data_IF_526217889755
#
_entry.id   IF_526217889755
#
_cell.length_a   1.000
_cell.length_b   1.000
_cell.length_c   1.000
_cell.angle_alpha   90.00
_cell.angle_beta   90.00
_cell.angle_gamma   90.00
#
_symmetry.space_group_name_H-M   'P 1'
#
loop_
_entity.id
_entity.type
_entity.pdbx_description
1 polymer ?
#
# COMPACT_ATOMS: atom_id res chain seq x y z
N UNK A 1 8.87 -29.97 -16.83
CA UNK A 1 9.53 -28.93 -17.40
C UNK A 1 10.09 -28.39 -16.23
N UNK A 2 11.95 -28.71 -16.62
CA UNK A 2 12.82 -28.36 -15.24
C UNK A 2 12.69 -27.28 -13.92
N UNK A 3 13.09 -27.53 -12.82
CA UNK A 3 12.70 -26.82 -11.85
C UNK A 3 13.99 -26.04 -11.57
N UNK A 4 14.14 -25.00 -12.89
CA UNK A 4 15.18 -24.50 -12.40
C UNK A 4 15.01 -23.11 -12.12
N UNK A 5 15.51 -23.21 -10.53
CA UNK A 5 15.26 -21.71 -9.88
C UNK A 5 15.54 -20.59 -10.90
N UNK A 6 14.69 -19.64 -10.75
CA UNK A 6 15.15 -18.03 -11.38
C UNK A 6 16.82 -17.84 -10.70
N UNK A 7 17.52 -17.62 -11.85
CA UNK A 7 18.99 -17.28 -11.89
C UNK A 7 19.72 -16.59 -10.66
N UNK A 8 18.96 -16.08 -9.93
CA UNK A 8 18.66 -14.60 -8.91
C UNK A 8 18.96 -15.29 -7.53
N UNK A 9 18.77 -16.33 -6.90
CA UNK A 9 18.75 -17.03 -6.03
C UNK A 9 20.15 -17.44 -5.13
N UNK A 10 20.82 -16.69 -4.53
CA UNK A 10 22.07 -17.24 -3.94
C UNK A 10 21.50 -18.17 -2.87
N UNK A 11 21.99 -19.51 -2.94
CA UNK A 11 22.13 -21.21 -1.99
C UNK A 11 22.37 -20.70 -1.01
N UNK A 12 23.01 -19.77 -0.09
CA UNK A 12 23.61 -19.01 1.04
C UNK A 12 22.87 -18.93 2.33
N UNK A 13 21.46 -18.55 2.21
CA UNK A 13 20.78 -17.43 2.99
C UNK A 13 19.35 -18.82 3.44
N UNK A 14 19.98 -19.54 4.53
CA UNK A 14 19.56 -20.53 5.49
C UNK A 14 19.13 -19.83 6.67
N UNK A 15 17.48 -18.42 6.76
CA UNK A 15 17.41 -17.82 7.69
C UNK A 15 16.96 -18.78 8.91
N UNK A 16 18.05 -19.07 9.74
CA UNK A 16 17.46 -19.06 11.11
C UNK A 16 16.57 -18.44 11.91
N UNK A 17 15.56 -19.13 12.91
CA UNK A 17 15.12 -17.94 13.56
C UNK A 17 13.91 -17.13 12.69
N UNK A 18 13.19 -17.87 11.96
CA UNK A 18 11.63 -17.14 11.42
C UNK A 18 10.98 -16.62 12.59
N UNK A 19 10.96 -15.21 13.23
CA UNK A 19 10.32 -14.87 14.32
C UNK A 19 8.77 -15.41 14.38
N UNK A 20 8.09 -14.46 15.25
CA UNK A 20 6.15 -14.70 15.60
C UNK A 20 5.66 -14.84 14.02
N UNK A 21 4.73 -15.46 13.78
CA UNK A 21 3.83 -15.37 12.70
C UNK A 21 2.91 -14.00 13.23
N UNK A 22 2.36 -13.42 12.42
CA UNK A 22 1.80 -11.92 12.51
C UNK A 22 0.50 -12.06 11.63
N UNK A 23 0.40 -12.70 10.81
CA UNK A 23 -0.38 -13.04 9.60
C UNK A 23 -0.37 -13.76 9.08
N UNK A 24 -1.92 -14.20 8.81
CA UNK A 24 -1.94 -15.66 7.55
C UNK A 24 -3.13 -14.81 6.67
N UNK A 25 -2.18 -15.11 5.38
CA UNK A 25 -2.84 -14.95 4.15
C UNK A 25 -3.87 -15.81 3.61
N UNK A 26 -4.35 -15.89 2.35
CA UNK A 26 -5.15 -17.61 1.33
C UNK A 26 -4.10 -18.17 1.05
N UNK A 27 -2.75 -17.28 0.81
CA UNK A 27 -1.59 -17.97 0.11
C UNK A 27 -0.40 -17.79 0.70
N UNK A 28 0.21 -17.36 1.53
CA UNK A 28 0.87 -16.66 2.66
C UNK A 28 1.40 -16.37 3.94
N UNK A 29 1.91 -16.67 4.79
CA UNK A 29 2.45 -16.34 5.98
C UNK A 29 3.18 -15.58 5.88
N UNK A 30 2.83 -14.48 7.20
CA UNK A 30 3.61 -13.56 7.63
C UNK A 30 4.45 -13.34 8.65
N UNK A 31 5.35 -13.22 8.64
CA UNK A 31 7.01 -13.46 9.54
C UNK A 31 6.68 -12.24 10.58
N UNK A 32 7.76 -11.98 11.49
CA UNK A 32 8.62 -11.51 11.96
C UNK A 32 9.81 -11.79 11.75
N UNK A 33 10.51 -10.86 11.70
CA UNK A 33 11.96 -11.38 11.45
C UNK A 33 13.05 -9.96 11.74
N UNK A 34 13.38 -10.63 13.27
CA UNK A 34 14.16 -9.42 14.00
C UNK A 34 12.85 -8.01 14.11
N UNK A 35 13.25 -7.28 12.79
CA UNK A 35 12.86 -5.76 12.82
C UNK A 35 11.96 -5.85 10.92
N UNK A 36 12.32 -6.56 11.03
CA UNK A 36 11.73 -6.79 9.71
C UNK A 36 10.55 -8.07 9.25
N UNK A 37 10.06 -7.68 8.17
CA UNK A 37 8.67 -8.53 7.54
C UNK A 37 9.25 -9.63 6.73
N UNK A 38 8.53 -10.82 6.92
CA UNK A 38 8.87 -11.68 5.77
C UNK A 38 7.27 -12.43 5.64
N UNK A 39 7.18 -12.29 4.18
CA UNK A 39 5.84 -12.88 3.73
C UNK A 39 6.35 -13.98 3.12
N UNK A 40 6.13 -15.42 3.86
CA UNK A 40 6.91 -16.69 3.25
C UNK A 40 4.98 -17.07 2.22
N UNK A 41 5.32 -17.78 0.70
CA UNK A 41 4.92 -18.47 -0.16
C UNK A 41 5.38 -19.64 -0.60
N UNK A 42 4.55 -20.75 -0.96
CA UNK A 42 4.80 -21.72 -2.03
C UNK A 42 5.52 -20.98 -3.03
N UNK A 43 6.38 -21.65 -3.23
CA UNK A 43 7.16 -21.86 -4.62
C UNK A 43 6.32 -22.46 -5.97
N UNK A 44 5.19 -21.45 -6.32
CA UNK A 44 4.18 -22.19 -7.34
C UNK A 44 4.07 -20.85 -8.43
N UNK A 45 3.84 -20.61 -9.62
CA UNK A 45 3.34 -19.32 -10.39
C UNK A 45 2.92 -18.42 -9.89
N UNK A 46 2.41 -18.78 -8.83
CA UNK A 46 1.37 -17.12 -7.89
C UNK A 46 2.68 -16.44 -7.51
N UNK A 47 3.29 -17.57 -6.50
CA UNK A 47 4.33 -16.73 -5.46
C UNK A 47 5.13 -16.24 -6.68
N UNK A 48 5.87 -17.19 -7.86
CA UNK A 48 6.76 -16.04 -8.90
C UNK A 48 6.16 -14.87 -9.18
N UNK A 49 5.13 -14.79 -9.45
CA UNK A 49 4.21 -13.71 -10.29
C UNK A 49 4.25 -12.92 -9.76
N UNK A 50 4.36 -12.89 -7.98
CA UNK A 50 3.85 -11.78 -7.17
C UNK A 50 5.29 -11.33 -7.14
N UNK A 51 6.56 -11.81 -6.90
CA UNK A 51 8.09 -11.57 -6.66
C UNK A 51 8.11 -10.53 -7.77
N UNK A 52 7.78 -11.13 -9.32
CA UNK A 52 7.79 -10.63 -10.57
C UNK A 52 7.51 -8.96 -10.27
N UNK A 53 6.23 -8.73 -10.09
CA UNK A 53 5.35 -7.33 -9.69
C UNK A 53 6.46 -6.40 -8.62
N UNK A 54 6.43 -7.47 -6.86
CA UNK A 54 6.99 -6.51 -6.48
C UNK A 54 8.22 -5.94 -6.88
N UNK A 55 9.13 -6.96 -7.02
CA UNK A 55 10.35 -6.72 -7.63
C UNK A 55 10.49 -5.36 -8.78
N UNK A 56 9.86 -5.18 -9.52
CA UNK A 56 9.77 -4.26 -10.38
C UNK A 56 9.11 -3.16 -10.06
N UNK A 57 7.84 -3.44 -9.07
CA UNK A 57 7.46 -1.74 -8.60
C UNK A 57 8.11 -1.08 -7.49
N UNK A 58 9.18 -1.96 -7.09
CA UNK A 58 10.30 -1.84 -6.24
C UNK A 58 11.62 -1.29 -6.92
N UNK A 59 11.79 -1.86 -7.91
CA UNK A 59 12.79 -1.29 -8.60
C UNK A 59 12.53 0.30 -9.83
N UNK A 60 11.01 0.33 -10.02
CA UNK A 60 10.67 1.66 -10.62
C UNK A 60 10.44 2.67 -9.62
N UNK A 61 9.79 2.37 -8.83
CA UNK A 61 9.31 3.57 -7.44
C UNK A 61 10.55 3.94 -6.45
N UNK A 62 11.68 3.43 -6.63
CA UNK A 62 13.21 3.61 -5.60
C UNK A 62 13.28 4.89 -5.76
N UNK A 63 13.11 5.43 -4.44
CA UNK A 63 13.48 7.32 -4.46
C UNK A 63 11.72 8.19 -5.32
N UNK A 64 11.22 7.42 -5.67
CA UNK A 64 9.51 8.33 -6.06
C UNK A 64 8.64 8.81 -5.11
N UNK A 65 8.69 7.67 -4.18
CA UNK A 65 7.16 7.23 -3.51
C UNK A 65 7.93 6.67 -2.46
N UNK A 66 7.30 6.86 -1.09
CA UNK A 66 7.33 6.43 -0.15
C UNK A 66 6.63 5.47 0.48
N UNK A 67 5.07 5.15 -0.86
CA UNK A 67 4.12 4.30 -0.13
C UNK A 67 4.00 3.09 -0.46
N UNK A 68 4.85 2.71 -1.40
CA UNK A 68 5.06 0.88 -1.77
C UNK A 68 5.67 0.62 -0.70
N UNK A 69 5.76 -0.99 -0.84
CA UNK A 69 6.42 -1.23 0.38
C UNK A 69 7.84 -1.68 -0.17
N UNK A 70 8.73 -1.65 0.17
CA UNK A 70 10.01 -2.20 -0.33
C UNK A 70 10.61 -3.28 -0.71
N UNK A 71 10.48 -4.39 -1.42
CA UNK A 71 11.39 -5.87 -1.32
C UNK A 71 12.81 -5.44 -1.30
N UNK A 72 13.13 -5.61 -0.09
CA UNK A 72 14.59 -5.57 0.33
C UNK A 72 15.58 -7.15 0.10
N UNK A 73 15.09 -7.73 0.22
CA UNK A 73 15.56 -9.33 -0.31
C UNK A 73 14.53 -10.56 -0.57
N UNK A 74 15.09 -11.20 -1.04
CA UNK A 74 14.33 -12.81 -1.36
C UNK A 74 15.21 -13.75 -0.59
N UNK A 75 14.30 -14.60 -0.54
CA UNK A 75 14.71 -16.01 0.19
C UNK A 75 14.21 -17.13 -0.64
N UNK A 76 15.43 -18.35 -0.30
CA UNK A 76 14.56 -19.78 -0.99
C UNK A 76 14.42 -20.36 0.55
N UNK A 77 13.27 -21.41 0.32
CA UNK A 77 13.42 -22.85 1.53
C UNK A 77 13.34 -23.67 0.49
N UNK A 78 14.14 -24.93 0.55
CA UNK A 78 14.24 -25.84 -0.17
C UNK A 78 13.19 -26.78 0.31
N UNK A 79 12.92 -26.94 1.86
CA UNK A 79 11.88 -27.54 2.00
C UNK A 79 11.19 -26.67 3.38
N UNK A 80 10.29 -26.93 3.70
CA UNK A 80 9.58 -26.54 4.88
C UNK A 80 10.02 -26.60 6.02
N UNK A 81 10.97 -27.73 6.70
CA UNK A 81 12.05 -27.36 7.42
C UNK A 81 13.10 -26.82 7.36
N UNK A 82 13.63 -25.55 6.40
CA UNK A 82 13.85 -24.87 6.21
C UNK A 82 13.46 -23.74 7.32
N UNK A 83 11.81 -23.76 7.22
CA UNK A 83 11.21 -22.99 7.86
C UNK A 83 10.98 -23.09 9.57
N UNK A 84 12.23 -22.78 10.43
CA UNK A 84 11.74 -23.32 11.92
C UNK A 84 11.49 -22.53 12.73
N UNK A 85 10.39 -22.44 13.19
CA UNK A 85 9.43 -21.85 14.70
C UNK A 85 10.07 -22.94 15.89
N UNK A 86 10.74 -22.45 17.07
CA UNK A 86 11.05 -23.11 18.24
C UNK A 86 9.75 -23.66 18.82
N UNK A 87 9.89 -25.22 19.05
CA UNK A 87 9.24 -25.61 20.35
C UNK A 87 7.36 -25.98 19.84
N UNK A 88 6.95 -27.27 19.37
CA UNK A 88 7.58 -28.08 20.21
C UNK A 88 7.22 -30.05 20.11
N UNK A 89 7.84 -30.21 20.33
CA UNK A 89 7.52 -32.18 20.12
C UNK A 89 6.29 -33.05 20.11
N UNK A 90 5.39 -33.02 18.95
CA UNK A 90 4.93 -34.34 18.76
C UNK A 90 3.89 -34.53 17.51
N UNK A 91 4.21 -34.52 16.18
CA UNK A 91 3.73 -34.39 15.17
C UNK A 91 5.13 -34.78 14.11
N UNK A 92 5.98 -35.81 13.87
CA UNK A 92 6.68 -36.38 12.84
C UNK A 92 6.68 -35.83 11.58
N UNK A 93 5.96 -35.15 10.94
CA UNK A 93 6.07 -34.38 9.56
C UNK A 93 5.13 -33.36 9.26
N UNK A 94 5.37 -32.59 10.46
CA UNK A 94 4.20 -31.22 10.01
C UNK A 94 5.11 -30.04 10.71
N UNK A 95 5.16 -29.12 10.09
CA UNK A 95 6.07 -27.59 10.20
C UNK A 95 4.65 -27.00 10.76
N UNK A 96 5.08 -26.79 12.59
CA UNK A 96 3.93 -26.44 12.49
C UNK A 96 4.57 -24.67 13.12
N UNK A 97 4.31 -23.46 12.65
CA UNK A 97 4.51 -22.67 13.71
C UNK A 97 3.78 -21.75 14.34
N UNK A 98 3.99 -21.60 15.24
CA UNK A 98 3.29 -20.91 16.10
C UNK A 98 2.98 -19.29 16.36
N UNK A 99 1.38 -18.97 16.83
CA UNK A 99 1.17 -17.97 16.51
C UNK A 99 0.62 -17.55 17.78
N UNK A 100 1.24 -16.57 18.53
CA UNK A 100 0.38 -15.73 19.72
C UNK A 100 -0.86 -14.76 18.59
N UNK A 101 -1.41 -15.18 19.39
CA UNK A 101 -2.92 -14.11 18.95
C UNK A 101 -2.72 -12.95 20.37
N UNK A 102 -3.33 -11.98 19.97
CA UNK A 102 -3.70 -10.77 21.26
C UNK A 102 -4.52 -11.32 22.01
N UNK A 103 -5.17 -12.80 21.92
CA UNK A 103 -5.85 -13.89 23.32
C UNK A 103 -5.45 -14.98 23.29
N UNK A 104 -5.04 -15.25 24.26
CA UNK A 104 -4.00 -16.33 24.89
C UNK A 104 -4.09 -17.16 23.84
N UNK A 105 -4.64 -17.70 23.00
CA UNK A 105 -4.30 -18.97 22.27
C UNK A 105 -3.21 -19.14 21.22
N UNK A 106 -2.44 -20.18 21.05
CA UNK A 106 -1.33 -20.42 20.23
C UNK A 106 -2.19 -21.11 19.29
N UNK A 107 -2.29 -20.23 18.25
CA UNK A 107 -2.64 -20.28 17.08
C UNK A 107 -1.51 -21.44 16.42
N UNK A 108 -1.63 -22.29 15.41
CA UNK A 108 -1.04 -23.42 15.05
C UNK A 108 -0.92 -23.05 13.22
N UNK A 109 0.17 -22.51 12.31
CA UNK A 109 -0.25 -23.14 10.88
C UNK A 109 0.86 -24.03 10.33
N UNK A 110 0.00 -25.08 9.55
CA UNK A 110 0.10 -26.10 9.24
C UNK A 110 0.97 -25.98 7.96
N UNK A 111 2.18 -25.71 7.50
CA UNK A 111 2.74 -25.84 6.02
C UNK A 111 2.98 -27.15 5.46
N UNK A 112 2.45 -27.05 4.03
CA UNK A 112 2.39 -28.25 3.22
C UNK A 112 4.03 -28.53 3.11
N UNK A 113 4.17 -29.86 2.94
CA UNK A 113 5.16 -30.52 2.31
C UNK A 113 5.58 -29.86 0.87
N UNK A 114 7.10 -29.15 0.70
CA UNK A 114 7.35 -28.19 -0.75
C UNK A 114 7.73 -27.26 -0.76
N UNK A 115 8.60 -26.52 -2.01
CA UNK A 115 9.86 -25.75 -1.89
C UNK A 115 8.64 -24.82 -1.49
N UNK A 116 9.42 -23.00 -0.70
CA UNK A 116 9.02 -21.60 -0.47
C UNK A 116 9.65 -20.79 -0.87
N UNK A 117 9.47 -19.25 -1.06
CA UNK A 117 9.90 -18.30 -1.10
C UNK A 117 9.87 -17.43 -0.21
N UNK A 118 10.60 -16.92 0.26
CA UNK A 118 10.31 -15.53 1.49
C UNK A 118 10.63 -14.29 1.02
N UNK A 119 9.58 -12.98 0.86
CA UNK A 119 9.78 -11.85 0.36
C UNK A 119 10.16 -10.84 1.72
N UNK A 120 11.71 -10.88 1.64
CA UNK A 120 11.82 -9.81 3.12
C UNK A 120 11.78 -8.24 2.51
N UNK A 121 10.72 -7.45 3.70
CA UNK A 121 10.44 -6.21 3.50
C UNK A 121 10.58 -5.00 4.72
N UNK A 122 10.76 -3.90 4.82
CA UNK A 122 10.61 -3.40 6.50
C UNK A 122 9.80 -3.29 6.76
N UNK A 123 8.99 -3.43 8.54
CA UNK A 123 8.11 -3.09 9.14
C UNK A 123 7.76 -1.94 9.16
N UNK A 124 6.39 -1.64 8.44
CA UNK A 124 5.53 -0.68 8.00
C UNK A 124 4.43 -0.22 8.84
N UNK A 125 4.15 -1.26 9.90
CA UNK A 125 3.37 -1.01 10.80
C UNK A 125 2.33 -1.86 11.00
N UNK A 126 0.93 -1.55 11.20
CA UNK A 126 -0.38 -1.82 11.70
C UNK A 126 -1.01 -1.56 10.04
N UNK A 127 -2.39 -2.45 9.70
CA UNK A 127 -3.16 -2.10 8.61
C UNK A 127 -4.08 -1.50 9.33
N UNK A 128 -5.05 -0.55 8.10
CA UNK A 128 -6.13 0.60 8.72
C UNK A 128 -6.86 -0.63 9.32
N UNK A 129 -7.30 -1.54 8.70
CA UNK A 129 -8.26 -2.65 9.07
C UNK A 129 -8.01 -2.95 10.51
N UNK A 130 -6.91 -2.69 11.43
CA UNK A 130 -6.26 -3.63 12.83
C UNK A 130 -6.70 -2.22 13.55
N UNK A 131 -6.50 -0.85 13.16
CA UNK A 131 -6.57 0.41 14.09
C UNK A 131 -8.22 0.94 14.64
N UNK A 132 -7.92 0.93 15.46
CA UNK A 132 -9.44 1.12 16.55
C UNK A 132 -9.71 2.81 16.13
N UNK A 133 -8.78 3.79 15.81
CA UNK A 133 -9.06 4.70 15.82
C UNK A 133 -8.18 5.64 15.00
N UNK A 134 -8.20 6.25 14.17
CA UNK A 134 -7.73 7.16 12.50
C UNK A 134 -8.20 8.52 13.12
N UNK A 135 -7.43 9.87 13.24
CA UNK A 135 -8.24 10.99 13.54
C UNK A 135 -8.00 11.47 11.87
N UNK A 136 -8.97 12.76 11.73
CA UNK A 136 -9.37 12.79 10.64
C UNK A 136 -8.13 13.83 9.71
N UNK A 137 -7.29 14.46 10.41
CA UNK A 137 -6.05 14.63 9.74
C UNK A 137 -5.27 13.57 9.39
N UNK A 138 -4.79 12.48 10.10
CA UNK A 138 -4.04 11.39 10.08
C UNK A 138 -4.49 10.37 8.70
N UNK A 139 -6.41 10.56 8.61
CA UNK A 139 -7.15 10.44 7.44
C UNK A 139 -6.44 10.69 5.84
N UNK A 140 -6.61 12.29 6.06
CA UNK A 140 -6.64 12.68 5.05
C UNK A 140 -4.53 12.48 4.62
N UNK A 141 -3.90 12.64 5.40
CA UNK A 141 -2.34 12.60 5.09
C UNK A 141 -2.45 10.49 4.05
N UNK A 142 -3.15 9.70 4.75
CA UNK A 142 -3.19 8.55 4.44
C UNK A 142 -3.34 8.65 2.76
N UNK A 143 -4.85 9.49 2.49
CA UNK A 143 -5.30 9.72 0.91
C UNK A 143 -4.40 9.71 0.19
N UNK A 144 -4.11 10.98 0.72
CA UNK A 144 -2.78 12.06 -0.03
C UNK A 144 -1.91 10.90 -0.64
N UNK A 145 -0.85 10.49 0.48
CA UNK A 145 -0.20 9.62 0.63
C UNK A 145 -0.65 8.72 -0.70
N UNK A 146 -0.72 8.08 -0.74
CA UNK A 146 -1.67 6.80 -1.35
C UNK A 146 -2.18 7.46 -2.88
N UNK A 147 -3.15 8.44 -3.29
CA UNK A 147 -3.15 9.14 -4.44
C UNK A 147 -1.85 9.99 -5.08
N UNK A 148 -1.20 10.14 -4.11
CA UNK A 148 -0.16 10.68 -4.82
C UNK A 148 1.10 9.73 -5.64
N UNK A 149 1.31 8.85 -4.67
CA UNK A 149 1.91 7.49 -5.18
C UNK A 149 1.84 6.71 -6.42
N UNK A 150 0.57 6.52 -6.26
CA UNK A 150 -0.59 6.16 -6.88
C UNK A 150 0.02 6.95 -9.07
N UNK A 151 -0.32 8.29 -8.25
CA UNK A 151 -0.42 9.12 -9.35
C UNK A 151 0.90 8.84 -10.35
N UNK A 152 1.92 8.83 -9.38
CA UNK A 152 3.56 8.54 -10.24
C UNK A 152 3.54 7.04 -10.63
N UNK A 153 3.13 6.51 -10.22
CA UNK A 153 2.92 4.64 -10.36
C UNK A 153 2.46 4.51 -11.99
N UNK A 154 1.28 5.12 -12.05
CA UNK A 154 0.08 5.32 -13.49
C UNK A 154 1.13 6.44 -14.44
N UNK A 155 1.39 7.24 -14.28
CA UNK A 155 2.09 8.01 -15.22
C UNK A 155 3.48 7.81 -15.69
N UNK A 156 4.16 6.69 -14.68
CA UNK A 156 5.66 6.36 -15.07
C UNK A 156 5.23 4.74 -15.78
N UNK A 157 4.60 4.03 -15.18
CA UNK A 157 4.58 2.56 -16.18
C UNK A 157 2.90 2.20 -16.32
N UNK A 158 1.84 2.91 -16.62
CA UNK A 158 0.80 2.43 -16.48
C UNK A 158 0.09 1.43 -15.31
N UNK A 159 0.99 1.90 -14.05
CA UNK A 159 0.35 0.91 -13.21
C UNK A 159 -0.87 1.44 -12.81
N UNK A 160 -1.66 0.09 -12.24
CA UNK A 160 -2.67 -0.31 -11.23
C UNK A 160 -2.51 -1.25 -10.08
N UNK A 161 -2.88 -0.54 -8.77
CA UNK A 161 -2.97 -1.69 -7.89
C UNK A 161 -3.85 -2.94 -8.19
N UNK A 162 -5.14 -2.68 -8.27
CA UNK A 162 -6.40 -3.69 -8.22
C UNK A 162 -6.81 -4.23 -7.40
N UNK A 163 -6.60 -3.96 -6.12
CA UNK A 163 -6.69 -4.56 -4.98
C UNK A 163 -6.69 -3.24 -3.90
N UNK A 164 -7.07 -2.11 -3.51
CA UNK A 164 -6.79 -1.53 -2.37
C UNK A 164 -8.08 -1.50 -1.55
N UNK A 165 -7.33 -1.64 -0.27
CA UNK A 165 -8.80 -1.99 0.83
C UNK A 165 -8.18 -1.96 1.94
N UNK A 166 -8.65 -1.62 3.02
CA UNK A 166 -7.85 -1.70 4.59
C UNK A 166 -6.90 -2.42 5.00
N UNK A 167 -6.85 -3.44 4.57
CA UNK A 167 -6.22 -4.72 5.67
C UNK A 167 -4.84 -4.86 4.52
N UNK A 168 -4.98 -3.35 3.31
CA UNK A 168 -3.60 -3.84 2.15
C UNK A 168 -3.35 -2.29 2.44
N UNK A 169 -3.45 -1.58 3.08
CA UNK A 169 -2.77 -0.43 3.56
C UNK A 169 -2.34 -0.26 5.39
N UNK A 170 -0.48 -0.24 5.53
CA UNK A 170 -0.08 -0.42 6.08
C UNK A 170 0.16 1.57 6.92
N UNK A 171 -0.17 1.70 8.36
CA UNK A 171 0.14 2.63 8.83
C UNK A 171 0.86 2.61 9.60
N UNK A 172 2.55 3.30 10.04
CA UNK A 172 3.39 3.78 10.67
C UNK A 172 3.42 5.22 11.12
N UNK A 173 3.64 5.27 12.51
CA UNK A 173 3.87 6.81 13.14
C UNK A 173 5.22 7.21 12.42
N UNK A 174 5.88 7.43 11.67
CA UNK A 174 7.62 7.84 11.90
C UNK A 174 7.54 9.79 11.14
N UNK A 175 8.21 10.13 11.77
CA UNK A 175 8.49 12.00 12.10
C UNK A 175 9.21 12.10 10.32
N UNK A 176 8.56 13.52 10.09
CA UNK A 176 9.35 14.09 9.11
C UNK A 176 9.50 13.36 7.76
N UNK A 177 8.29 12.46 7.35
CA UNK A 177 8.26 12.28 5.89
C UNK A 177 7.92 12.78 4.93
N UNK A 178 9.43 13.24 4.08
CA UNK A 178 8.75 14.32 3.23
C UNK A 178 8.43 13.88 1.76
N UNK A 179 7.51 14.48 1.30
CA UNK A 179 6.94 14.21 0.05
C UNK A 179 7.29 15.73 -0.97
N UNK A 180 8.66 15.22 -1.97
CA UNK A 180 8.42 16.14 -2.56
C UNK A 180 7.88 16.32 -4.01
N UNK A 181 6.82 17.34 -4.02
CA UNK A 181 5.74 17.55 -5.35
C UNK A 181 6.61 18.56 -5.93
N UNK A 182 6.80 18.23 -7.28
CA UNK A 182 6.93 19.35 -9.06
C UNK A 182 7.08 20.73 -8.25
N UNK A 183 7.77 21.28 -8.94
CA UNK A 183 7.74 22.79 -8.05
C UNK A 183 7.84 23.05 -6.88
N UNK A 184 8.77 22.51 -6.20
CA UNK A 184 9.42 22.94 -5.03
C UNK A 184 8.01 22.72 -3.38
N UNK A 185 6.77 22.02 -3.68
CA UNK A 185 6.37 21.44 -3.26
C UNK A 185 6.46 20.66 -1.76
N UNK A 186 6.97 20.89 -0.76
CA UNK A 186 7.25 20.07 0.30
C UNK A 186 6.22 19.67 0.99
N UNK A 187 5.93 18.53 1.43
CA UNK A 187 4.81 18.43 2.78
C UNK A 187 5.22 17.22 3.35
N UNK A 188 5.44 17.55 4.66
CA UNK A 188 6.22 16.71 5.46
C UNK A 188 4.93 16.19 6.97
N UNK A 189 4.68 14.91 7.08
CA UNK A 189 4.15 14.19 7.38
C UNK A 189 4.73 13.24 8.58
N UNK A 190 3.41 13.07 9.38
CA UNK A 190 4.03 12.10 10.67
C UNK A 190 3.22 10.29 10.35
N UNK A 191 2.96 10.04 9.77
CA UNK A 191 2.60 8.97 9.54
C UNK A 191 2.73 8.76 8.15
N UNK A 192 3.33 7.19 8.08
CA UNK A 192 3.57 6.84 6.64
C UNK A 192 2.28 5.97 6.46
N UNK A 193 2.02 5.86 5.08
CA UNK A 193 1.15 5.17 4.35
C UNK A 193 1.83 4.02 3.83
N UNK A 194 1.38 2.85 3.37
CA UNK A 194 2.14 1.71 2.79
C UNK A 194 1.58 0.80 2.11
N UNK A 195 1.24 1.15 0.78
CA UNK A 195 0.68 0.03 -0.25
C UNK A 195 1.08 -1.64 0.14
N UNK A 196 0.51 -2.68 0.26
CA UNK A 196 1.08 -4.02 0.03
C UNK A 196 0.23 -5.29 -0.60
N UNK A 197 0.55 -6.00 -0.83
CA UNK A 197 -0.24 -6.86 -1.81
C UNK A 197 -0.73 -6.62 -3.28
N UNK A 198 0.50 -6.98 -3.99
CA UNK A 198 0.65 -6.38 -5.28
C UNK A 198 0.06 -7.70 -6.43
N UNK A 199 -0.61 -8.97 -6.23
CA UNK A 199 -0.80 -9.95 -6.42
C UNK A 199 -1.68 -9.88 -7.70
N UNK A 200 -2.62 -8.93 -7.73
CA UNK A 200 -3.79 -8.41 -8.67
C UNK A 200 -3.23 -6.99 -9.08
N UNK A 201 -2.13 -6.68 -8.84
CA UNK A 201 -1.47 -5.53 -9.51
C UNK A 201 -1.17 -5.38 -11.30
N UNK A 202 -1.19 -4.68 -12.18
CA UNK A 202 -1.64 -4.66 -13.76
C UNK A 202 -0.36 -3.27 -13.92
N UNK A 203 0.15 -3.76 -15.32
CA UNK A 203 1.25 -2.52 -15.85
C UNK A 203 0.67 -2.46 -17.39
N UNK A 204 -0.20 -2.93 -17.58
CA UNK A 204 -0.66 -3.48 -18.81
C UNK A 204 -1.47 -2.54 -19.69
N UNK A 205 -2.95 -2.48 -18.72
CA UNK A 205 -4.29 -1.80 -18.33
C UNK A 205 -4.32 -1.30 -17.31
N UNK A 206 -3.71 -0.49 -17.21
CA UNK A 206 -4.23 0.26 -15.59
C UNK A 206 -5.90 0.60 -15.83
N UNK A 207 -6.25 0.07 -14.53
CA UNK A 207 -7.58 0.28 -14.36
C UNK A 207 -7.81 1.48 -12.74
N UNK A 208 -7.72 2.50 -12.83
CA UNK A 208 -7.93 3.24 -11.85
C UNK A 208 -8.94 3.92 -11.17
N UNK A 209 -9.73 2.90 -11.71
CA UNK A 209 -11.21 3.00 -11.01
C UNK A 209 -11.26 2.09 -10.14
N UNK A 210 -11.23 1.01 -10.12
CA UNK A 210 -10.79 -0.32 -9.14
C UNK A 210 -10.11 0.38 -7.71
N UNK A 211 -9.05 1.24 -7.93
CA UNK A 211 -8.54 1.60 -7.21
C UNK A 211 -8.71 2.47 -6.22
N UNK A 212 -9.87 3.56 -6.99
CA UNK A 212 -10.56 4.98 -6.24
C UNK A 212 -11.70 4.25 -5.66
N UNK A 213 -12.05 3.30 -6.15
CA UNK A 213 -13.50 2.42 -5.55
C UNK A 213 -13.08 1.82 -4.34
N UNK A 214 -11.56 1.69 -4.34
CA UNK A 214 -10.76 0.64 -2.81
C UNK A 214 -10.55 2.12 -1.88
N UNK A 215 -10.21 2.94 -2.34
CA UNK A 215 -10.20 4.39 -1.98
C UNK A 215 -11.36 4.98 -0.87
N UNK A 216 -12.11 4.80 -2.03
CA UNK A 216 -13.69 5.38 -1.45
C UNK A 216 -14.23 4.06 -0.12
N UNK A 217 -13.76 3.32 -0.48
CA UNK A 217 -14.35 2.20 0.78
C UNK A 217 -13.27 2.10 2.10
N UNK A 218 -12.16 2.55 2.20
CA UNK A 218 -10.71 3.16 3.17
C UNK A 218 -12.24 4.23 3.68
N UNK A 219 -11.64 5.33 3.18
CA UNK A 219 -12.68 6.61 3.66
C UNK A 219 -13.74 6.10 4.15
N UNK A 220 -14.80 5.32 3.55
CA UNK A 220 -15.77 4.96 4.49
C UNK A 220 -15.79 4.57 5.58
N UNK A 221 -15.09 3.18 5.76
CA UNK A 221 -14.92 2.49 6.64
C UNK A 221 -14.10 3.56 8.20
N UNK A 222 -12.88 4.34 7.50
CA UNK A 222 -12.15 5.80 8.47
C UNK A 222 -13.48 6.67 8.84
N UNK A 223 -14.76 6.75 7.88
CA UNK A 223 -15.81 7.47 8.74
C UNK A 223 -16.75 7.17 9.76
N UNK A 224 -16.75 5.89 9.88
CA UNK A 224 -16.68 5.67 11.34
C UNK A 224 -16.15 6.00 12.94
N UNK A 225 -15.10 6.11 12.34
CA UNK A 225 -14.21 7.23 13.63
C UNK A 225 -15.19 8.28 13.96
N UNK A 226 -15.11 8.63 15.09
CA UNK A 226 -15.34 9.86 15.37
C UNK A 226 -15.12 11.81 14.72
N UNK A 227 -15.86 12.14 14.34
CA UNK A 227 -15.69 13.09 12.95
C UNK A 227 -16.53 14.19 13.09
N UNK A 228 -15.79 15.76 13.44
CA UNK A 228 -17.34 16.60 13.07
C UNK A 228 -18.17 16.43 12.07
N UNK A 229 -18.72 17.22 12.10
CA UNK A 229 -19.87 17.32 10.81
C UNK A 229 -19.61 18.18 9.93
N UNK A 230 -18.73 18.91 9.85
CA UNK A 230 -17.63 20.01 8.80
C UNK A 230 -17.16 18.79 8.37
N UNK A 231 -16.09 18.13 8.82
CA UNK A 231 -14.89 16.51 8.28
C UNK A 231 -16.19 16.05 7.35
N UNK A 232 -17.05 15.25 7.81
CA UNK A 232 -17.71 14.53 7.33
C UNK A 232 -18.53 15.28 6.14
N UNK A 233 -19.09 16.09 6.08
CA UNK A 233 -18.95 16.86 4.38
C UNK A 233 -18.38 17.18 3.86
N UNK A 234 -16.40 17.47 4.35
CA UNK A 234 -15.98 17.64 3.54
C UNK A 234 -14.94 16.23 2.79
N UNK A 235 -15.20 14.94 3.28
CA UNK A 235 -15.60 13.67 2.99
C UNK A 235 -16.60 13.03 2.10
N UNK A 236 -17.49 13.70 2.39
CA UNK A 236 -18.83 13.07 1.53
C UNK A 236 -18.49 14.14 0.19
N UNK A 237 -18.02 15.21 -0.10
CA UNK A 237 -17.66 15.80 -1.01
C UNK A 237 -16.41 15.13 -2.11
N UNK A 238 -15.48 14.93 -1.15
CA UNK A 238 -14.45 14.09 -1.61
C UNK A 238 -14.71 12.94 -2.13
N UNK A 239 -15.20 11.91 -1.61
CA UNK A 239 -15.95 10.66 -1.91
C UNK A 239 -16.80 10.91 -3.28
N UNK A 240 -17.62 11.78 -3.38
CA UNK A 240 -17.86 11.79 -4.81
C UNK A 240 -17.46 12.43 -6.02
N UNK A 241 -16.07 12.84 -5.78
CA UNK A 241 -14.95 12.89 -6.45
C UNK A 241 -14.45 11.88 -7.04
N UNK A 242 -14.07 10.75 -6.31
CA UNK A 242 -14.24 9.39 -6.50
C UNK A 242 -14.61 8.60 -7.35
N UNK A 243 -15.57 9.03 -7.41
CA UNK A 243 -16.83 8.07 -7.93
C UNK A 243 -17.22 8.30 -9.51
N UNK A 244 -17.02 9.52 -10.12
CA UNK A 244 -17.28 9.85 -11.38
C UNK A 244 -16.06 9.43 -11.99
N UNK A 245 -16.51 8.67 -13.29
CA UNK A 245 -15.57 7.42 -13.55
C UNK A 245 -14.59 8.51 -15.29
N UNK A 246 -14.28 9.00 -14.93
CA UNK A 246 -12.98 9.90 -15.62
C UNK A 246 -12.32 10.72 -14.39
N UNK A 247 -11.57 10.83 -13.24
CA UNK A 247 -10.95 11.15 -13.08
C UNK A 247 -9.74 10.42 -12.51
N UNK A 248 -7.89 10.96 -13.20
CA UNK A 248 -7.00 10.25 -13.03
C UNK A 248 -6.77 10.56 -11.18
N UNK A 249 -5.72 9.97 -10.38
CA UNK A 249 -5.40 9.62 -9.50
C UNK A 249 -5.14 11.77 -8.82
N UNK A 250 -4.31 12.08 -10.51
CA UNK A 250 -3.64 13.42 -9.83
C UNK A 250 -5.10 14.10 -9.85
N UNK A 251 -5.87 14.52 -10.25
CA UNK A 251 -6.97 14.95 -10.22
C UNK A 251 -7.54 15.01 -8.26
N UNK A 252 -7.97 13.60 -8.33
CA UNK A 252 -8.22 13.60 -6.99
C UNK A 252 -7.12 13.64 -6.06
N UNK A 253 -5.43 13.97 -5.76
CA UNK A 253 -4.47 13.99 -5.18
C UNK A 253 -4.75 16.06 -4.96
N UNK A 254 -5.59 16.87 -6.56
CA UNK A 254 -5.18 18.19 -6.39
C UNK A 254 -6.87 18.03 -5.35
N UNK A 255 -8.10 17.85 -5.67
CA UNK A 255 -9.32 18.19 -4.54
C UNK A 255 -8.52 18.02 -3.32
N UNK A 256 -7.93 16.82 -2.90
CA UNK A 256 -7.41 16.94 -1.45
C UNK A 256 -6.53 18.26 -0.95
N UNK A 257 -5.44 18.46 -1.57
CA UNK A 257 -4.71 19.65 -1.94
C UNK A 257 -5.37 20.72 -1.64
N UNK A 258 -6.76 21.41 -2.18
CA UNK A 258 -7.88 21.69 -2.23
C UNK A 258 -8.51 21.94 -0.68
N UNK A 259 -8.68 20.74 0.00
CA UNK A 259 -9.51 20.56 1.23
C UNK A 259 -8.22 21.23 2.06
N UNK A 260 -7.18 20.55 2.25
CA UNK A 260 -6.08 20.92 3.00
C UNK A 260 -5.92 22.75 3.32
N UNK A 261 -5.71 23.05 1.83
CA UNK A 261 -5.22 25.05 1.81
C UNK A 261 -6.77 25.48 2.76
N UNK A 262 -7.96 25.06 2.24
CA UNK A 262 -9.00 25.53 3.18
C UNK A 262 -9.20 25.40 4.67
N UNK A 263 -8.09 25.02 5.23
CA UNK A 263 -8.21 24.90 6.54
C UNK A 263 -6.94 25.88 6.74
N UNK A 264 -6.47 27.15 6.27
CA UNK A 264 -5.19 27.32 6.24
C UNK A 264 -5.84 29.07 6.08
N UNK A 265 -6.68 28.78 4.86
CA UNK A 265 -7.43 30.39 4.37
C UNK A 265 -8.50 30.68 4.74
N UNK A 266 -9.80 31.43 5.31
CA UNK A 266 -11.04 31.56 4.60
C UNK A 266 -10.96 31.96 3.40
N UNK A 267 -12.08 31.78 2.71
CA UNK A 267 -12.66 32.01 1.65
C UNK A 267 -12.04 30.94 0.35
N UNK A 268 -13.20 30.53 -0.33
CA UNK A 268 -13.39 30.75 -2.06
C UNK A 268 -14.40 29.88 -2.70
N UNK A 269 -15.47 30.41 -2.55
CA UNK A 269 -16.78 29.80 -3.04
C UNK A 269 -16.24 29.64 -4.93
N UNK A 270 -16.83 29.05 -6.00
CA UNK A 270 -16.91 28.68 -7.33
C UNK A 270 -15.65 27.43 -7.80
N UNK A 271 -16.32 26.60 -7.87
CA UNK A 271 -15.80 25.37 -8.91
C UNK A 271 -16.88 24.81 -9.24
N UNK A 272 -17.60 25.40 -10.29
CA UNK A 272 -19.19 25.19 -11.39
C UNK A 272 -18.94 26.05 -12.72
N UNK A 273 -17.96 25.36 -13.50
CA UNK A 273 -18.07 24.92 -14.63
C UNK A 273 -16.45 25.20 -15.24
N UNK A 274 -16.49 23.74 -15.89
CA UNK A 274 -15.30 23.89 -17.38
C UNK A 274 -15.50 21.95 -17.50
N UNK A 275 -16.29 21.19 -18.35
CA UNK A 275 -16.00 19.65 -18.75
C UNK A 275 -16.47 19.84 -20.11
N UNK A 276 -16.02 19.50 -21.31
CA UNK A 276 -16.01 19.74 -22.29
C UNK A 276 -14.61 20.35 -23.21
N UNK A 277 -13.43 19.08 -24.01
CA UNK A 277 -14.18 18.42 -24.46
C UNK A 277 -12.49 17.87 -25.19
N UNK A 278 -12.46 16.45 -25.72
CA UNK A 278 -10.92 15.52 -25.90
C UNK A 278 -9.94 16.06 -26.24
N UNK A 279 -8.75 15.19 -25.57
CA UNK A 279 -7.26 15.64 -26.00
C UNK A 279 -6.93 17.18 -25.95
N UNK A 280 -6.93 17.69 -25.03
CA UNK A 280 -5.70 18.50 -24.58
C UNK A 280 -5.46 18.80 -23.03
N UNK A 281 -6.54 18.46 -22.46
CA UNK A 281 -6.56 18.10 -20.75
C UNK A 281 -5.73 18.72 -19.48
N UNK A 282 -4.39 18.32 -20.23
CA UNK A 282 -3.28 17.90 -19.30
C UNK A 282 -2.51 19.49 -19.09
N UNK A 283 -2.66 20.10 -19.85
CA UNK A 283 -1.99 21.85 -19.74
C UNK A 283 -2.38 22.76 -19.64
N UNK A 284 -4.15 22.71 -19.86
CA UNK A 284 -4.74 24.07 -19.66
C UNK A 284 -5.23 24.23 -18.60
N UNK A 285 -5.13 23.14 -17.55
CA UNK A 285 -5.70 22.73 -16.02
C UNK A 285 -4.73 23.31 -14.88
N UNK A 286 -3.50 23.03 -15.59
CA UNK A 286 -2.38 23.65 -14.91
C UNK A 286 -2.03 25.53 -14.99
N UNK A 287 -1.94 25.80 -15.70
CA UNK A 287 -1.90 26.80 -16.68
C UNK A 287 -2.69 28.09 -15.71
N UNK A 288 -4.69 27.73 -16.12
CA UNK A 288 -5.64 28.28 -15.70
C UNK A 288 -6.04 28.57 -13.88
N UNK A 289 -5.15 27.26 -13.09
CA UNK A 289 -4.99 27.67 -12.06
C UNK A 289 -3.97 28.42 -11.39
N UNK A 290 -2.63 28.44 -12.34
CA UNK A 290 -1.45 28.93 -11.96
C UNK A 290 -1.87 30.64 -12.05
N UNK A 291 -2.52 30.85 -12.92
CA UNK A 291 -2.71 32.47 -12.55
C UNK A 291 -3.94 32.96 -11.89
N UNK A 292 -4.92 31.77 -11.39
CA UNK A 292 -5.67 32.25 -10.50
C UNK A 292 -5.32 32.34 -9.00
N UNK A 293 -3.89 31.65 -8.75
CA UNK A 293 -3.34 31.64 -7.33
C UNK A 293 -2.39 32.58 -7.29
N UNK A 294 -1.65 33.28 -8.46
CA UNK A 294 -0.72 34.57 -8.43
C UNK A 294 -1.99 36.18 -8.19
N UNK A 295 -2.76 35.82 -8.13
CA UNK A 295 -3.44 37.39 -7.70
C UNK A 295 -4.02 37.80 -6.80
N UNK A 296 -3.89 37.03 -5.96
CA UNK A 296 -4.23 37.11 -3.85
C UNK A 296 -2.92 36.30 -3.16
#
# INVERSE_FOLDING_TARGET
MADQWPSIISNNNVIKNIGRVIGIGNHSIVCMLNSQIIKIRPFNQQGITEYEKWNRITKLLKNKTTSFLPLLRTVSFVNENDILLVSDTKRKHEVILSSQTNEDTNSFVLLKKGKYIGFISENSGKTVYQIKELSYNDLLQVIFQLLWSLSIAEKSFGYSHGDIHSKNILLKREPNILIDMSHNRRYTFNLKATLIDFELSSFECPDSTTDCIGIRNVINYCSLFQQTLQQKRLLSQFKRSLCSSKYSYSVCCLILLLIFKKKTRTNIFQIRHCYNTQYSHQFIQYHLLYNLILQN
#
